data_IF_281776065294
#
_entry.id   IF_281776065294
#
_cell.length_a   1.000
_cell.length_b   1.000
_cell.length_c   1.000
_cell.angle_alpha   90.00
_cell.angle_beta   90.00
_cell.angle_gamma   90.00
#
_symmetry.space_group_name_H-M   'P 1'
#
loop_
_entity.id
_entity.type
_entity.pdbx_description
1 polymer ?
#
# COMPACT_ATOMS: atom_id res chain seq x y z
N UNK A 1 -21.91 10.63 16.41
CA UNK A 1 -20.66 9.50 15.75
C UNK A 1 -20.41 10.72 14.84
N UNK A 2 -19.14 10.92 14.66
CA UNK A 2 -18.66 11.72 13.50
C UNK A 2 -18.79 10.82 12.33
N UNK A 3 -19.29 11.44 10.85
CA UNK A 3 -19.58 10.77 10.12
C UNK A 3 -17.82 10.82 9.84
N UNK A 4 -18.00 9.39 8.66
CA UNK A 4 -16.55 9.00 8.53
C UNK A 4 -16.40 9.98 7.23
N UNK A 5 -14.86 10.43 7.31
CA UNK A 5 -14.83 11.97 6.87
C UNK A 5 -14.92 12.36 5.03
N UNK A 6 -14.71 10.94 4.34
CA UNK A 6 -15.36 11.03 2.98
C UNK A 6 -16.64 10.37 2.79
N UNK A 7 -17.82 10.78 3.34
CA UNK A 7 -19.57 10.30 3.56
C UNK A 7 -19.53 10.64 2.28
N UNK A 8 -20.40 10.22 1.56
CA UNK A 8 -21.35 10.75 0.34
C UNK A 8 -20.47 11.02 -0.71
N UNK A 9 -18.96 10.77 -0.98
CA UNK A 9 -18.38 11.02 -1.96
C UNK A 9 -18.48 9.77 -2.64
N UNK A 10 -18.64 9.65 -4.13
CA UNK A 10 -19.25 8.52 -5.03
C UNK A 10 -18.15 8.68 -6.02
N UNK A 11 -17.30 7.07 -6.34
CA UNK A 11 -15.93 6.94 -6.52
C UNK A 11 -16.32 5.19 -7.61
N UNK A 12 -16.19 6.13 -8.87
CA UNK A 12 -16.08 4.77 -10.08
C UNK A 12 -14.94 4.64 -10.34
N UNK A 13 -14.37 3.07 -9.85
CA UNK A 13 -12.83 2.23 -9.67
C UNK A 13 -13.27 1.53 -10.95
N UNK A 14 -12.21 1.80 -11.69
CA UNK A 14 -11.49 1.32 -13.15
C UNK A 14 -10.24 0.45 -12.68
N UNK A 15 -9.40 -0.71 -11.78
CA UNK A 15 -8.39 -0.86 -11.06
C UNK A 15 -8.37 -2.25 -11.57
N UNK A 16 -7.28 -2.37 -11.22
CA UNK A 16 -6.89 -4.34 -10.79
C UNK A 16 -5.23 -4.26 -9.75
N UNK A 17 -4.93 -5.18 -9.96
CA UNK A 17 -3.74 -5.48 -8.92
C UNK A 17 -3.41 -4.62 -7.79
N UNK A 18 -2.40 -3.99 -7.24
CA UNK A 18 -2.47 -3.42 -6.11
C UNK A 18 -2.53 -1.77 -6.04
N UNK A 19 -1.85 -1.15 -7.21
CA UNK A 19 -1.73 0.49 -6.83
C UNK A 19 -3.45 1.08 -6.51
N UNK A 20 -4.19 0.60 -8.07
CA UNK A 20 -5.58 1.20 -8.24
C UNK A 20 -6.46 0.77 -6.95
N UNK A 21 -6.74 -0.90 -6.68
CA UNK A 21 -6.76 -0.98 -5.68
C UNK A 21 -7.00 -0.57 -4.42
N UNK A 22 -5.47 -0.43 -4.04
CA UNK A 22 -5.15 0.28 -2.69
C UNK A 22 -5.74 1.74 -2.09
N UNK A 23 -5.52 2.88 -3.89
CA UNK A 23 -6.63 3.73 -3.21
C UNK A 23 -7.83 3.93 -3.28
N UNK A 24 -8.45 3.29 -4.33
CA UNK A 24 -9.90 2.07 -3.89
C UNK A 24 -10.52 2.35 -2.57
N UNK A 25 -9.77 1.63 -2.23
CA UNK A 25 -9.00 1.26 -0.40
C UNK A 25 -9.46 1.84 0.87
N UNK A 26 -8.57 3.12 0.14
CA UNK A 26 -8.05 4.13 1.01
C UNK A 26 -9.58 5.17 0.81
N UNK A 27 -10.17 5.15 -0.51
CA UNK A 27 -10.90 5.73 0.03
C UNK A 27 -12.65 5.40 0.49
N UNK A 28 -12.81 4.06 0.14
CA UNK A 28 -13.39 3.11 0.61
C UNK A 28 -13.36 3.24 2.37
N UNK A 29 -12.29 2.87 2.81
CA UNK A 29 -11.81 2.60 4.58
C UNK A 29 -12.29 4.23 5.29
N UNK A 30 -11.86 5.45 4.08
CA UNK A 30 -12.13 6.85 4.96
C UNK A 30 -13.91 6.82 4.62
N UNK A 31 -14.55 5.79 4.24
CA UNK A 31 -16.34 6.33 4.03
C UNK A 31 -17.08 6.76 2.92
N UNK A 32 -15.97 6.74 1.63
CA UNK A 32 -16.60 6.75 0.26
C UNK A 32 -17.24 5.88 -0.17
N UNK A 33 -18.38 5.91 -1.27
CA UNK A 33 -19.28 4.88 -1.92
C UNK A 33 -18.38 4.67 -3.20
N UNK A 34 -17.50 3.04 -2.87
CA UNK A 34 -16.71 2.83 -3.95
C UNK A 34 -17.30 1.71 -4.81
N UNK A 35 -17.42 1.93 -5.90
CA UNK A 35 -17.87 0.85 -7.35
C UNK A 35 -16.93 0.56 -7.81
N UNK A 36 -16.72 -0.44 -8.06
CA UNK A 36 -15.69 -1.44 -8.41
C UNK A 36 -16.23 -1.73 -10.35
N UNK A 37 -15.61 -1.37 -10.83
CA UNK A 37 -16.28 -1.80 -12.30
C UNK A 37 -15.21 -2.41 -13.00
N UNK A 38 -15.66 -4.02 -12.90
CA UNK A 38 -15.12 -5.27 -13.71
C UNK A 38 -15.69 -5.70 -14.97
N UNK A 39 -14.60 -5.88 -15.56
CA UNK A 39 -14.97 -6.60 -16.97
C UNK A 39 -15.94 -7.93 -16.72
N UNK A 40 -17.00 -7.99 -17.49
CA UNK A 40 -17.73 -9.03 -17.74
C UNK A 40 -17.16 -9.91 -18.76
N UNK A 41 -17.35 -11.49 -19.07
CA UNK A 41 -17.75 -12.28 -17.50
C UNK A 41 -16.94 -12.14 -16.47
N UNK A 42 -15.87 -12.44 -16.16
CA UNK A 42 -14.47 -12.58 -15.93
C UNK A 42 -14.00 -11.93 -14.34
N UNK A 43 -14.88 -10.51 -14.32
CA UNK A 43 -13.83 -10.06 -13.13
C UNK A 43 -12.79 -9.74 -13.58
N UNK A 44 -12.42 -9.23 -12.65
CA UNK A 44 -10.77 -8.93 -11.98
C UNK A 44 -9.77 -9.86 -12.09
N UNK A 45 -8.92 -10.23 -12.79
CA UNK A 45 -8.09 -10.83 -13.23
C UNK A 45 -7.00 -11.32 -11.53
N UNK A 46 -7.28 -9.72 -11.15
CA UNK A 46 -6.28 -10.47 -9.62
C UNK A 46 -7.23 -11.58 -8.69
N UNK A 47 -8.41 -11.89 -9.04
CA UNK A 47 -9.28 -12.54 -8.52
C UNK A 47 -8.61 -14.07 -8.30
N UNK A 48 -8.14 -14.86 -9.49
CA UNK A 48 -7.24 -15.90 -9.90
C UNK A 48 -5.80 -15.89 -9.48
N UNK A 49 -5.32 -15.03 -9.24
CA UNK A 49 -3.83 -15.03 -9.45
C UNK A 49 -3.61 -15.68 -8.03
N UNK A 50 -2.54 -16.87 -8.60
CA UNK A 50 -1.61 -17.90 -7.61
C UNK A 50 -0.57 -16.88 -6.65
N UNK A 51 0.22 -18.14 -5.95
CA UNK A 51 1.30 -17.92 -5.02
C UNK A 51 1.17 -16.30 -4.52
N UNK A 52 2.54 -15.57 -4.83
CA UNK A 52 2.23 -14.22 -4.01
C UNK A 52 0.97 -13.27 -4.42
N UNK A 53 0.50 -13.37 -5.18
CA UNK A 53 -0.97 -12.55 -5.77
C UNK A 53 -2.02 -13.16 -5.00
N UNK A 54 -2.32 -14.63 -4.39
CA UNK A 54 -3.59 -15.16 -4.12
C UNK A 54 -4.40 -14.29 -3.38
N UNK A 55 -3.63 -13.13 -2.37
CA UNK A 55 -4.61 -12.49 -1.54
C UNK A 55 -4.76 -11.03 -2.16
N UNK A 56 -4.52 -10.70 -3.19
CA UNK A 56 -4.13 -9.40 -3.38
C UNK A 56 -6.15 -8.96 -3.66
N UNK A 57 -6.92 -9.69 -4.39
CA UNK A 57 -8.03 -9.19 -4.59
C UNK A 57 -8.80 -8.97 -2.73
N UNK A 58 -8.63 -9.62 -2.37
CA UNK A 58 -9.43 -9.90 -0.67
C UNK A 58 -8.83 -8.59 0.06
N UNK A 59 -7.26 -9.14 -0.29
CA UNK A 59 -6.46 -7.61 0.89
C UNK A 59 -7.16 -6.03 0.38
N UNK A 60 -7.16 -5.69 -0.70
CA UNK A 60 -7.09 -4.76 -1.70
C UNK A 60 -8.76 -4.28 -1.72
N UNK A 61 -9.52 -5.09 -2.23
CA UNK A 61 -11.43 -4.57 -2.06
C UNK A 61 -12.53 -4.56 -1.27
N UNK A 62 -11.95 -4.86 0.36
CA UNK A 62 -12.80 -4.67 1.37
C UNK A 62 -13.36 -3.12 1.10
N UNK A 63 -14.82 -3.03 1.58
CA UNK A 63 -15.96 -1.82 1.60
C UNK A 63 -15.84 -1.29 0.21
N UNK A 64 -15.84 -2.24 -0.47
CA UNK A 64 -16.24 -2.22 -2.52
C UNK A 64 -17.24 -2.32 -2.50
N UNK A 65 -18.31 -1.71 -3.31
CA UNK A 65 -19.09 -2.82 -4.22
C UNK A 65 -18.73 -2.98 -5.88
N UNK A 66 -19.39 -4.30 -6.35
CA UNK A 66 -18.78 -4.93 -7.52
C UNK A 66 -19.86 -4.07 -8.46
N UNK A 67 -19.60 -3.70 -9.53
CA UNK A 67 -20.20 -3.60 -11.03
C UNK A 67 -19.74 -4.51 -12.00
N UNK A 68 -20.19 -5.59 -12.27
CA UNK A 68 -19.36 -6.33 -13.00
C UNK A 68 -20.06 -5.62 -14.49
N UNK A 69 -19.84 -5.28 -15.51
CA UNK A 69 -20.17 -4.59 -16.89
C UNK A 69 -18.72 -4.73 -18.54
N UNK A 70 -19.26 -5.27 -19.24
CA UNK A 70 -18.92 -5.44 -20.46
C UNK A 70 -18.58 -3.77 -21.49
N UNK A 71 -17.38 -3.60 -20.99
CA UNK A 71 -17.69 -2.22 -21.68
C UNK A 71 -16.86 -2.20 -23.05
N UNK A 72 -16.55 -3.35 -23.71
CA UNK A 72 -16.26 -3.44 -25.07
C UNK A 72 -17.60 -3.37 -26.00
N UNK A 73 -18.82 -3.09 -25.27
CA UNK A 73 -19.91 -2.98 -26.51
C UNK A 73 -20.55 -1.46 -25.49
N UNK A 74 -21.34 -0.81 -26.70
CA UNK A 74 -21.74 0.41 -26.66
C UNK A 74 -22.65 0.51 -25.48
N UNK A 75 -23.53 -0.57 -25.15
CA UNK A 75 -24.43 -0.25 -24.16
C UNK A 75 -23.96 -0.67 -22.67
N UNK A 76 -22.90 -1.07 -22.76
CA UNK A 76 -21.61 -1.39 -21.64
C UNK A 76 -21.11 0.06 -20.93
N UNK A 77 -20.81 0.53 -22.45
CA UNK A 77 -19.93 2.21 -22.01
C UNK A 77 -21.69 3.21 -22.04
N UNK A 78 -22.62 3.13 -22.30
CA UNK A 78 -23.96 3.67 -22.19
C UNK A 78 -24.32 3.74 -20.40
N UNK A 79 -24.22 2.34 -19.88
CA UNK A 79 -24.47 2.02 -18.85
C UNK A 79 -23.10 2.61 -17.43
N UNK A 80 -22.08 2.90 -18.04
CA UNK A 80 -21.03 3.75 -17.09
C UNK A 80 -21.49 5.01 -17.02
N UNK A 81 -21.79 5.57 -18.43
CA UNK A 81 -21.49 7.18 -18.87
C UNK A 81 -22.85 7.52 -17.87
N UNK A 82 -24.21 7.08 -18.08
CA UNK A 82 -25.38 7.68 -17.03
C UNK A 82 -25.06 7.63 -16.06
N UNK A 83 -23.44 6.56 -15.37
CA UNK A 83 -23.25 7.03 -13.63
C UNK A 83 -22.61 8.09 -13.45
N UNK A 84 -22.01 8.45 -14.36
CA UNK A 84 -20.60 9.84 -14.63
C UNK A 84 -21.68 10.85 -14.21
N UNK A 85 -22.40 11.60 -14.37
CA UNK A 85 -22.91 12.76 -13.81
C UNK A 85 -23.24 13.00 -12.23
N UNK A 86 -23.20 11.55 -11.72
CA UNK A 86 -23.52 11.28 -10.23
C UNK A 86 -22.21 10.78 -9.48
N UNK A 87 -21.03 10.76 -9.81
CA UNK A 87 -19.89 10.23 -9.77
C UNK A 87 -18.90 10.92 -9.20
N UNK A 88 -18.26 11.29 -7.98
CA UNK A 88 -16.94 12.54 -7.72
C UNK A 88 -16.08 11.98 -8.06
N UNK A 89 -15.67 10.79 -8.31
CA UNK A 89 -14.23 10.22 -8.59
C UNK A 89 -14.27 9.54 -9.56
N UNK A 90 -13.69 9.25 -10.73
CA UNK A 90 -13.41 8.69 -11.72
C UNK A 90 -11.61 7.87 -11.06
N UNK A 91 -10.91 6.99 -10.96
CA UNK A 91 -10.21 6.06 -10.21
C UNK A 91 -9.41 5.36 -11.43
N UNK A 92 -8.43 5.22 -11.82
CA UNK A 92 -7.95 3.90 -12.89
C UNK A 92 -6.35 3.30 -13.00
N UNK A 93 -5.97 2.80 -13.06
CA UNK A 93 -4.46 2.19 -13.49
C UNK A 93 -4.63 1.49 -14.56
N UNK A 94 -5.00 1.19 -15.40
CA UNK A 94 -4.90 0.49 -16.76
C UNK A 94 -3.75 1.20 -17.87
N UNK A 95 -3.31 0.23 -18.60
CA UNK A 95 -2.09 1.06 -18.91
C UNK A 95 -2.17 1.84 -20.47
N UNK A 96 -1.54 2.49 -20.81
CA UNK A 96 -1.61 3.54 -21.73
C UNK A 96 -2.58 3.33 -23.00
N UNK A 97 -3.57 4.16 -22.91
CA UNK A 97 -4.83 4.16 -23.96
C UNK A 97 -6.05 3.23 -23.66
N UNK A 98 -6.20 2.24 -23.00
CA UNK A 98 -6.93 1.46 -22.18
C UNK A 98 -8.14 2.04 -22.01
N UNK A 99 -8.18 3.07 -21.24
CA UNK A 99 -9.67 4.12 -20.71
C UNK A 99 -9.71 4.36 -21.67
N UNK A 100 -8.89 5.25 -23.25
CA UNK A 100 -9.39 6.20 -24.06
C UNK A 100 -10.29 4.99 -25.43
N UNK A 101 -9.69 3.63 -24.92
CA UNK A 101 -10.47 2.52 -26.14
C UNK A 101 -11.73 1.90 -25.35
N UNK A 102 -11.83 1.98 -24.22
CA UNK A 102 -12.79 1.67 -23.67
C UNK A 102 -14.19 2.69 -23.58
N UNK A 103 -13.74 3.78 -23.91
CA UNK A 103 -14.44 4.99 -24.22
C UNK A 103 -14.91 5.71 -22.69
N UNK A 104 -13.63 5.30 -21.63
CA UNK A 104 -13.95 6.17 -20.10
C UNK A 104 -12.48 6.88 -19.90
N UNK A 105 -11.80 7.44 -20.90
CA UNK A 105 -10.47 8.18 -20.89
C UNK A 105 -11.38 9.37 -20.20
N UNK A 106 -10.61 10.36 -19.62
CA UNK A 106 -11.12 11.62 -19.14
C UNK A 106 -11.82 12.67 -20.19
N UNK A 107 -11.16 12.75 -21.32
CA UNK A 107 -11.57 13.89 -22.01
C UNK A 107 -12.87 12.99 -23.06
N UNK A 108 -13.33 11.99 -22.16
CA UNK A 108 -14.63 11.10 -23.18
C UNK A 108 -15.80 11.54 -21.67
N UNK A 109 -15.34 11.58 -20.36
CA UNK A 109 -16.05 11.45 -19.18
C UNK A 109 -16.68 13.03 -18.47
N UNK A 110 -15.39 13.87 -18.97
CA UNK A 110 -15.16 15.05 -18.52
C UNK A 110 -16.55 16.15 -18.84
N UNK A 111 -16.55 15.90 -20.00
CA UNK A 111 -18.15 16.77 -20.73
C UNK A 111 -19.12 16.11 -19.84
N UNK A 112 -19.38 14.95 -19.46
CA UNK A 112 -20.64 14.51 -19.10
C UNK A 112 -20.69 15.07 -17.38
N UNK A 113 -19.70 15.60 -16.92
CA UNK A 113 -19.38 15.82 -15.02
C UNK A 113 -18.39 17.13 -14.92
N UNK A 114 -18.74 18.16 -15.41
CA UNK A 114 -17.63 19.40 -14.65
C UNK A 114 -16.96 19.37 -13.48
N UNK A 115 -17.85 18.77 -12.58
CA UNK A 115 -16.98 18.42 -11.50
C UNK A 115 -16.37 17.55 -11.06
N UNK A 116 -16.35 16.27 -12.26
CA UNK A 116 -15.59 14.94 -12.16
C UNK A 116 -14.08 15.31 -11.98
N UNK A 117 -13.61 14.99 -10.88
CA UNK A 117 -12.17 14.49 -10.67
C UNK A 117 -11.81 12.75 -10.74
N UNK A 118 -10.58 12.69 -11.88
CA UNK A 118 -9.99 11.78 -12.82
C UNK A 118 -9.17 11.58 -11.75
N UNK A 119 -8.53 10.37 -11.22
CA UNK A 119 -7.08 10.29 -10.73
C UNK A 119 -6.84 9.18 -11.72
N UNK A 120 -5.60 9.57 -12.29
CA UNK A 120 -4.98 7.93 -13.52
C UNK A 120 -3.27 8.29 -12.33
N UNK A 121 -3.66 6.43 -12.30
CA UNK A 121 -2.40 5.71 -11.63
C UNK A 121 -1.92 5.30 -12.47
N UNK A 122 -0.45 5.94 -12.69
CA UNK A 122 0.54 5.11 -13.73
C UNK A 122 1.88 4.77 -13.36
N UNK A 123 2.45 4.12 -14.73
CA UNK A 123 4.02 3.93 -14.60
C UNK A 123 4.86 4.87 -14.72
N UNK A 124 4.50 6.04 -14.69
CA UNK A 124 5.04 7.03 -15.46
C UNK A 124 3.92 8.36 -15.25
N UNK A 125 4.61 9.53 -15.01
CA UNK A 125 3.88 10.44 -15.46
C UNK A 125 3.90 10.99 -16.79
N UNK A 126 3.37 12.13 -17.31
CA UNK A 126 3.58 12.78 -18.71
C UNK A 126 4.95 13.24 -18.94
N UNK A 127 5.98 12.62 -20.10
CA UNK A 127 7.34 12.40 -20.16
C UNK A 127 7.66 11.50 -21.18
N UNK A 128 8.81 11.11 -21.67
CA UNK A 128 9.81 10.52 -22.28
C UNK A 128 9.52 9.17 -22.43
N UNK A 129 8.89 8.33 -20.68
CA UNK A 129 8.58 7.03 -20.12
C UNK A 129 7.20 6.75 -20.41
N UNK A 130 6.50 7.73 -20.50
CA UNK A 130 4.56 7.78 -20.46
C UNK A 130 4.15 6.66 -20.64
N UNK A 131 4.54 6.28 -21.92
CA UNK A 131 4.30 4.87 -22.30
C UNK A 131 4.46 3.77 -22.24
N UNK A 132 5.63 3.43 -21.41
CA UNK A 132 6.28 2.46 -21.43
C UNK A 132 5.60 1.17 -20.37
N UNK A 133 5.76 0.74 -20.09
CA UNK A 133 5.23 -0.85 -19.82
C UNK A 133 5.99 -0.51 -18.21
N UNK A 134 5.04 -0.53 -17.02
CA UNK A 134 5.58 -0.76 -15.74
C UNK A 134 4.40 -1.08 -14.66
N UNK A 135 5.75 -2.35 -13.87
CA UNK A 135 4.96 -2.63 -13.02
C UNK A 135 6.43 -2.07 -11.34
N UNK A 136 5.67 -2.37 -10.21
CA UNK A 136 6.18 -2.25 -9.15
C UNK A 136 8.09 -2.59 -9.43
N UNK A 137 8.36 -4.05 -9.17
CA UNK A 137 9.57 -4.40 -9.36
C UNK A 137 10.08 -3.53 -10.49
N UNK A 138 9.53 -2.98 -11.57
CA UNK A 138 10.33 -2.49 -12.76
C UNK A 138 10.76 -1.39 -12.31
N UNK A 139 9.88 -0.24 -11.52
CA UNK A 139 10.39 0.69 -11.39
C UNK A 139 11.17 1.21 -9.94
N UNK A 140 11.60 -0.17 -9.17
CA UNK A 140 11.96 -0.46 -7.81
C UNK A 140 13.66 -0.33 -8.50
N UNK A 141 13.48 -1.16 -9.96
CA UNK A 141 15.27 -1.64 -9.98
C UNK A 141 15.74 -0.39 -10.65
N UNK A 142 14.89 0.79 -11.53
CA UNK A 142 15.00 1.35 -12.76
C UNK A 142 15.34 3.01 -11.78
N UNK A 143 14.45 3.09 -10.20
CA UNK A 143 14.51 4.45 -9.55
C UNK A 143 15.99 4.06 -8.94
N UNK A 144 17.01 2.89 -8.40
CA UNK A 144 17.62 2.66 -7.70
C UNK A 144 17.66 2.04 -6.23
N UNK A 145 16.21 2.12 -5.96
CA UNK A 145 15.43 1.36 -4.92
C UNK A 145 16.07 -0.01 -4.26
N UNK A 146 16.18 -0.63 -5.53
CA UNK A 146 16.50 -2.22 -5.38
C UNK A 146 17.85 -2.53 -5.37
N UNK A 147 18.81 -1.49 -5.91
CA UNK A 147 20.19 -1.13 -5.89
C UNK A 147 20.60 -0.83 -4.33
N UNK A 148 19.83 -0.28 -3.64
CA UNK A 148 19.58 0.20 -2.11
C UNK A 148 19.52 -0.54 -1.26
N UNK A 149 18.17 -1.33 -1.53
CA UNK A 149 18.39 -2.51 -0.88
C UNK A 149 19.06 -3.44 -0.93
N UNK A 150 19.12 -4.28 -1.55
CA UNK A 150 20.20 -5.76 -2.04
C UNK A 150 21.61 -5.41 -1.62
N UNK A 151 22.60 -6.43 -1.34
CA UNK A 151 24.01 -6.27 -1.13
C UNK A 151 24.71 -5.93 -1.99
N UNK A 152 25.80 -5.48 -2.07
CA UNK A 152 26.78 -5.05 -2.94
C UNK A 152 26.74 -5.75 -4.50
N UNK A 153 26.01 -5.23 -5.43
CA UNK A 153 26.35 -6.13 -7.02
C UNK A 153 25.49 -7.31 -6.88
N UNK A 154 24.36 -6.96 -6.03
CA UNK A 154 22.95 -8.47 -5.91
C UNK A 154 22.32 -6.91 -5.59
N UNK A 155 21.25 -6.34 -6.90
CA UNK A 155 20.28 -5.75 -6.42
C UNK A 155 18.88 -6.53 -5.83
N UNK A 156 18.32 -6.19 -4.98
CA UNK A 156 17.23 -6.66 -4.59
C UNK A 156 16.32 -5.64 -4.43
N UNK A 157 15.32 -6.62 -5.07
CA UNK A 157 13.27 -5.70 -4.65
C UNK A 157 13.35 -5.37 -3.30
N UNK A 158 12.52 -4.67 -2.51
CA UNK A 158 11.31 -4.33 -1.31
C UNK A 158 10.81 -5.79 -1.40
N UNK A 159 10.50 -6.86 0.10
CA UNK A 159 9.50 -7.52 0.29
C UNK A 159 8.21 -7.18 0.15
N UNK A 160 7.85 -6.07 0.04
CA UNK A 160 6.32 -5.85 -0.04
C UNK A 160 6.28 -4.83 -1.43
N UNK A 161 5.06 -4.93 -2.06
CA UNK A 161 4.79 -4.16 -3.21
C UNK A 161 4.78 -2.23 -2.88
N UNK A 162 5.80 -1.80 -2.60
CA UNK A 162 6.18 -0.41 -1.57
C UNK A 162 5.69 0.41 -2.24
N UNK A 163 5.57 0.89 -4.13
CA UNK A 163 5.72 1.90 -4.49
C UNK A 163 4.24 1.51 -5.22
N UNK A 164 3.84 0.56 -5.43
CA UNK A 164 2.40 0.54 -5.71
C UNK A 164 1.58 0.97 -4.77
N UNK A 165 1.49 1.01 -3.28
CA UNK A 165 1.20 1.21 -2.15
C UNK A 165 1.59 2.96 -1.65
N UNK A 166 2.52 2.78 -2.17
CA UNK A 166 3.16 4.45 -1.90
C UNK A 166 2.40 5.61 -3.32
N UNK A 167 2.51 5.23 -4.23
CA UNK A 167 1.93 5.76 -5.36
C UNK A 167 -0.38 5.93 -5.18
N UNK A 168 -0.51 4.69 -4.80
CA UNK A 168 -1.73 5.16 -4.58
C UNK A 168 -1.98 5.84 -3.38
N UNK A 169 -1.36 5.89 -2.26
CA UNK A 169 -1.00 7.43 -1.30
C UNK A 169 -1.29 8.47 -1.84
N UNK A 170 0.08 8.51 -2.63
CA UNK A 170 0.20 9.77 -3.25
C UNK A 170 -1.26 10.51 -4.34
N UNK A 171 -1.63 9.73 -4.70
CA UNK A 171 -2.84 9.70 -5.70
C UNK A 171 -3.89 10.35 -4.88
N UNK A 172 -4.51 9.42 -3.86
CA UNK A 172 -4.99 9.88 -2.74
C UNK A 172 -5.06 11.51 -2.38
N UNK A 173 -3.67 11.93 -1.84
CA UNK A 173 -3.33 13.07 -1.50
C UNK A 173 -3.57 13.94 -2.07
N UNK A 174 -3.76 14.05 -3.99
CA UNK A 174 -3.76 14.64 -4.87
C UNK A 174 -5.29 14.86 -4.92
N UNK A 175 -6.39 13.33 -5.45
CA UNK A 175 -7.71 13.95 -5.26
C UNK A 175 -7.96 14.78 -3.73
N UNK A 176 -7.85 14.55 -2.75
CA UNK A 176 -8.30 15.38 -1.53
C UNK A 176 -7.65 16.42 -1.67
N UNK A 177 -6.52 17.13 -2.60
CA UNK A 177 -5.83 18.39 -2.77
C UNK A 177 -6.91 18.72 -4.10
N UNK A 178 -7.41 18.03 -5.06
CA UNK A 178 -8.58 18.22 -6.09
C UNK A 178 -9.65 18.67 -5.48
N UNK A 179 -10.40 17.88 -4.52
CA UNK A 179 -11.69 17.97 -3.53
C UNK A 179 -11.79 19.47 -2.95
N UNK A 180 -10.69 19.57 -2.64
CA UNK A 180 -10.93 21.15 -1.82
C UNK A 180 -10.45 22.16 -2.93
N UNK A 181 -9.83 22.20 -4.15
CA UNK A 181 -9.92 23.32 -5.08
C UNK A 181 -11.68 23.00 -5.97
N UNK A 182 -11.92 21.81 -5.76
CA UNK A 182 -13.27 21.65 -6.39
C UNK A 182 -14.78 22.82 -5.46
N UNK A 183 -14.42 22.34 -4.40
CA UNK A 183 -14.79 23.12 -3.66
C UNK A 183 -15.07 24.79 -3.53
N UNK A 184 -14.09 25.25 -4.22
CA UNK A 184 -13.55 26.50 -4.23
C UNK A 184 -14.22 27.22 -5.71
N UNK A 185 -14.05 25.99 -6.32
CA UNK A 185 -14.04 26.55 -8.19
C UNK A 185 -15.22 26.35 -8.70
N UNK A 186 -16.42 24.59 -8.09
CA UNK A 186 -17.03 24.21 -8.49
C UNK A 186 -16.54 23.36 -9.73
N UNK A 187 -15.13 22.91 -9.75
CA UNK A 187 -14.90 22.23 -11.44
C UNK A 187 -14.08 21.17 -10.44
N UNK A 188 -14.38 20.41 -11.36
CA UNK A 188 -13.80 19.37 -11.66
C UNK A 188 -12.07 19.19 -11.99
N UNK A 189 -11.07 18.18 -12.39
CA UNK A 189 -9.70 18.06 -13.01
C UNK A 189 -8.96 16.64 -12.89
N UNK A 190 -8.12 16.28 -13.52
CA UNK A 190 -7.50 15.56 -14.03
C UNK A 190 -6.38 15.12 -13.00
N UNK A 191 -6.27 14.60 -11.94
CA UNK A 191 -5.07 14.37 -11.05
C UNK A 191 -4.44 12.81 -11.73
N UNK A 192 -3.22 13.08 -11.36
CA UNK A 192 -1.99 11.73 -11.48
C UNK A 192 -1.20 11.62 -10.61
N UNK A 193 -0.81 10.28 -9.82
CA UNK A 193 0.55 9.87 -9.42
C UNK A 193 0.95 9.03 -10.32
N UNK A 194 2.15 8.15 -10.36
CA UNK A 194 2.91 7.14 -11.06
C UNK A 194 3.85 6.47 -9.71
N UNK A 195 4.41 5.18 -10.34
CA UNK A 195 5.23 4.26 -9.82
C UNK A 195 6.72 4.90 -9.65
N UNK A 196 7.06 5.57 -11.07
CA UNK A 196 8.38 5.84 -11.07
C UNK A 196 8.79 7.04 -10.08
N UNK A 197 8.11 8.40 -10.14
CA UNK A 197 8.12 8.99 -9.39
C UNK A 197 8.13 9.03 -8.21
N UNK A 198 7.25 8.10 -7.69
CA UNK A 198 6.55 7.48 -6.07
C UNK A 198 7.92 7.06 -5.47
N UNK A 199 8.49 6.12 -6.42
CA UNK A 199 10.05 5.47 -5.94
C UNK A 199 11.28 6.75 -6.22
N UNK A 200 11.36 7.25 -6.67
CA UNK A 200 12.33 8.59 -7.01
C UNK A 200 12.09 9.56 -5.78
N UNK A 201 11.40 9.80 -5.33
CA UNK A 201 10.70 10.43 -4.14
C UNK A 201 11.26 9.62 -2.79
N UNK A 202 11.35 8.39 -2.50
CA UNK A 202 12.48 7.99 -1.66
C UNK A 202 13.42 7.99 -2.08
N UNK A 203 14.29 7.77 -2.64
CA UNK A 203 15.57 8.08 -3.44
C UNK A 203 15.95 9.54 -2.82
N UNK A 204 15.13 10.55 -2.37
CA UNK A 204 15.16 12.07 -2.64
C UNK A 204 16.45 12.17 -1.51
N UNK A 205 16.98 11.59 -0.43
CA UNK A 205 17.80 11.66 0.45
C UNK A 205 18.93 11.37 0.62
N UNK A 206 18.86 10.01 -0.27
CA UNK A 206 20.14 9.56 -0.77
C UNK A 206 20.66 10.32 -2.02
N UNK A 207 19.80 11.13 -2.53
CA UNK A 207 20.16 11.76 -3.87
C UNK A 207 21.25 13.24 -3.28
N UNK A 208 20.31 13.33 -2.05
CA UNK A 208 20.76 14.69 -1.58
C UNK A 208 21.95 14.31 -0.79
N UNK A 209 22.32 13.30 -0.51
CA UNK A 209 23.55 13.01 0.52
C UNK A 209 24.89 12.68 -0.36
N UNK A 210 24.59 12.55 -1.53
CA UNK A 210 25.58 12.12 -2.22
C UNK A 210 25.80 13.97 -2.64
N UNK A 211 25.16 14.79 -3.40
CA UNK A 211 25.30 16.01 -3.56
C UNK A 211 26.29 16.94 -2.33
N UNK A 212 25.90 16.46 -0.59
CA UNK A 212 26.51 17.12 0.08
C UNK A 212 27.84 16.68 0.43
N UNK A 213 27.78 15.51 0.51
CA UNK A 213 28.98 14.58 0.85
C UNK A 213 30.18 14.49 -0.67
N UNK A 214 29.80 14.74 -1.83
CA UNK A 214 29.99 14.33 -2.72
C UNK A 214 30.60 12.77 -2.86
N UNK A 215 30.22 11.90 -2.43
CA UNK A 215 30.40 10.62 -2.59
C UNK A 215 29.24 9.83 -2.74
N UNK A 216 29.27 9.12 -3.80
CA UNK A 216 28.19 7.72 -4.19
C UNK A 216 27.43 7.15 -2.80
N UNK A 217 26.21 7.09 -3.37
CA UNK A 217 25.38 6.37 -2.42
C UNK A 217 25.98 4.80 -2.34
N UNK A 218 26.51 4.14 -1.51
CA UNK A 218 26.45 2.63 -0.79
C UNK A 218 24.58 1.68 -0.63
N UNK A 219 24.67 0.39 -1.15
CA UNK A 219 23.86 -0.17 -0.68
C UNK A 219 23.85 0.27 1.08
N UNK A 220 22.21 -0.49 1.77
CA UNK A 220 22.51 -0.46 2.70
C UNK A 220 22.71 -1.85 3.46
N UNK A 221 23.78 -2.58 2.97
CA UNK A 221 24.38 -3.37 3.92
C UNK A 221 25.60 -2.93 3.74
N UNK A 222 26.13 -2.49 2.98
CA UNK A 222 27.63 -1.58 3.07
C UNK A 222 27.56 0.06 3.31
N UNK A 223 26.71 0.43 3.62
CA UNK A 223 26.68 2.00 3.97
C UNK A 223 27.77 2.58 5.13
N UNK A 224 27.80 3.63 5.04
CA UNK A 224 28.12 4.44 6.16
C UNK A 224 27.53 4.92 7.13
N UNK A 225 26.91 4.17 8.18
CA UNK A 225 25.43 4.63 9.15
C UNK A 225 25.89 5.62 9.49
N UNK A 226 25.03 6.31 10.06
CA UNK A 226 24.88 7.70 10.85
C UNK A 226 25.30 7.66 12.04
N UNK A 227 25.14 6.02 12.54
CA UNK A 227 25.61 5.46 14.48
C UNK A 227 26.13 4.22 13.93
N UNK A 228 26.86 3.98 14.83
CA UNK A 228 27.91 3.09 14.74
C UNK A 228 27.20 1.51 15.27
N UNK A 229 26.41 1.72 16.37
CA UNK A 229 25.63 0.33 16.48
C UNK A 229 24.17 0.91 16.35
N UNK A 230 23.81 0.40 15.26
CA UNK A 230 22.72 0.31 14.54
C UNK A 230 22.48 -0.93 13.55
N UNK A 231 22.56 -2.23 14.22
CA UNK A 231 22.53 -3.33 13.69
C UNK A 231 21.56 -4.11 14.18
N UNK A 232 21.45 -5.71 13.71
CA UNK A 232 20.92 -6.82 13.99
C UNK A 232 21.86 -7.73 14.54
N UNK A 233 21.27 -8.01 15.89
CA UNK A 233 22.06 -8.99 16.58
C UNK A 233 21.42 -10.28 16.97
N UNK A 234 22.30 -11.45 16.84
CA UNK A 234 22.09 -12.56 17.04
C UNK A 234 21.77 -13.10 18.61
N UNK A 235 20.81 -14.29 19.23
CA UNK A 235 20.50 -14.08 20.23
C UNK A 235 20.80 -15.61 20.82
N UNK A 236 21.08 -16.36 22.14
CA UNK A 236 21.43 -17.18 22.23
C UNK A 236 20.34 -18.22 22.14
N UNK A 237 19.31 -17.92 22.02
CA UNK A 237 18.24 -18.70 21.44
C UNK A 237 17.60 -18.83 19.97
N UNK A 238 18.93 -18.52 19.06
CA UNK A 238 18.74 -18.37 17.95
C UNK A 238 17.50 -17.29 17.40
N UNK A 239 16.98 -16.35 18.22
CA UNK A 239 16.48 -15.48 17.55
C UNK A 239 17.30 -14.18 17.06
N UNK A 240 16.92 -13.09 16.57
CA UNK A 240 17.48 -11.85 16.10
C UNK A 240 17.08 -10.39 16.82
N UNK A 241 17.38 -9.45 17.20
CA UNK A 241 17.06 -8.54 17.42
C UNK A 241 17.95 -7.29 17.21
N UNK A 242 16.98 -6.37 16.51
CA UNK A 242 17.76 -4.86 15.98
C UNK A 242 18.29 -4.02 17.65
N UNK A 243 19.04 -3.59 17.65
CA UNK A 243 19.23 -2.65 18.41
C UNK A 243 19.55 -1.07 17.89
N UNK A 244 18.97 -0.15 18.17
CA UNK A 244 20.14 1.56 17.80
C UNK A 244 20.40 2.39 18.99
N UNK A 245 21.63 2.52 19.00
CA UNK A 245 22.34 3.46 20.01
C UNK A 245 22.27 4.60 19.58
N UNK A 246 21.71 5.71 19.13
CA UNK A 246 21.64 6.81 18.27
C UNK A 246 22.28 8.00 18.99
N UNK A 247 22.61 8.04 20.56
CA UNK A 247 23.19 9.11 20.94
C UNK A 247 24.71 8.66 21.93
N UNK A 248 25.37 9.32 22.52
CA UNK A 248 26.74 8.91 23.05
C UNK A 248 25.74 8.94 24.45
N UNK A 249 24.74 9.48 24.85
CA UNK A 249 23.82 8.86 26.57
C UNK A 249 23.28 7.68 26.65
N UNK A 250 23.11 7.12 25.13
CA UNK A 250 22.73 5.85 24.98
C UNK A 250 23.74 4.87 25.23
N UNK A 251 24.82 5.53 24.39
CA UNK A 251 25.77 4.63 24.32
C UNK A 251 26.10 4.13 25.95
N UNK A 252 26.51 5.28 26.49
CA UNK A 252 26.71 5.15 28.44
C UNK A 252 25.77 4.31 29.00
N UNK A 253 24.65 4.16 29.33
CA UNK A 253 23.59 3.20 29.31
C UNK A 253 23.76 2.01 28.98
N UNK A 254 24.25 1.69 27.75
CA UNK A 254 23.84 0.70 27.28
C UNK A 254 25.17 0.08 27.57
N UNK A 255 26.61 0.40 27.31
CA UNK A 255 27.93 -0.23 28.13
C UNK A 255 27.54 -0.76 29.76
N UNK A 256 26.83 0.29 30.46
CA UNK A 256 26.46 -0.21 31.86
C UNK A 256 25.85 -1.28 32.15
N UNK A 257 24.07 -1.34 31.38
CA UNK A 257 23.07 -1.97 31.41
C UNK A 257 24.16 -3.28 31.04
N UNK A 258 25.12 -3.92 29.78
CA UNK A 258 25.43 -4.86 29.41
C UNK A 258 26.62 -5.27 30.10
N UNK A 259 27.25 -4.56 30.65
CA UNK A 259 28.86 -4.97 31.80
C UNK A 259 30.08 -4.95 30.91
N UNK A 260 29.55 -3.61 29.81
CA UNK A 260 31.09 -3.67 29.19
C UNK A 260 32.15 -2.70 29.41
N UNK A 261 32.30 -2.83 30.22
CA UNK A 261 33.37 -1.78 31.23
C UNK A 261 34.74 -1.38 30.36
N UNK A 262 35.06 -2.37 29.57
CA UNK A 262 36.49 -2.15 28.62
C UNK A 262 36.31 -1.39 27.47
N UNK A 263 34.68 -1.77 26.99
CA UNK A 263 34.47 -0.62 25.76
C UNK A 263 34.07 1.14 26.51
N UNK A 264 33.64 0.97 27.70
CA UNK A 264 32.89 2.24 28.49
C UNK A 264 34.23 2.94 28.83
N UNK A 265 35.57 2.49 28.56
CA UNK A 265 36.84 2.81 29.08
C UNK A 265 37.66 3.07 27.90
N UNK A 266 37.41 2.92 27.07
CA UNK A 266 38.30 2.96 25.21
C UNK A 266 37.85 4.39 24.73
N UNK A 267 39.13 5.31 24.64
CA UNK A 267 38.82 6.35 24.28
C UNK A 267 38.33 6.21 22.89
N UNK A 268 38.85 5.78 21.74
CA UNK A 268 38.16 5.38 20.50
C UNK A 268 36.60 5.36 20.45
N UNK A 269 35.98 5.07 21.50
CA UNK A 269 34.74 4.79 21.91
C UNK A 269 34.07 5.97 22.63
N UNK A 270 34.07 7.33 22.87
CA UNK A 270 33.63 8.39 23.43
C UNK A 270 32.73 8.60 22.89
N UNK A 271 32.35 8.99 21.40
CA UNK A 271 31.23 9.55 20.71
C UNK A 271 31.13 8.76 19.55
N UNK A 272 29.70 9.01 19.10
CA UNK A 272 29.54 8.21 18.08
C UNK A 272 30.37 8.50 16.67
N UNK A 273 30.88 9.28 16.61
CA UNK A 273 32.35 10.08 15.58
C UNK A 273 33.26 8.98 15.42
N UNK A 274 33.92 8.93 16.84
CA UNK A 274 34.58 8.11 16.64
C UNK A 274 34.71 6.54 16.30
N UNK A 275 33.26 6.14 17.54
CA UNK A 275 32.88 4.70 17.78
C UNK A 275 32.19 4.08 15.93
N UNK A 276 32.07 5.02 15.15
CA UNK A 276 31.42 4.87 13.23
C UNK A 276 33.06 4.43 12.96
N UNK A 277 34.34 5.03 13.48
CA UNK A 277 35.75 4.43 12.45
C UNK A 277 35.71 3.09 12.95
N UNK A 278 35.95 2.98 14.44
CA UNK A 278 36.11 1.75 14.63
C UNK A 278 35.12 0.64 14.64
N UNK A 279 33.65 1.01 13.72
CA UNK A 279 32.36 -0.16 13.49
C UNK A 279 32.63 -1.76 13.08
N UNK A 280 34.03 -1.47 12.00
CA UNK A 280 34.33 -2.97 12.04
C UNK A 280 34.83 -4.10 12.90
N UNK A 281 35.43 -3.75 14.03
CA UNK A 281 35.33 -4.60 15.20
C UNK A 281 34.51 -4.60 16.48
N UNK A 282 33.87 -3.13 16.40
CA UNK A 282 33.06 -3.10 17.46
C UNK A 282 31.93 -3.78 17.52
N UNK A 283 31.30 -4.00 16.26
CA UNK A 283 30.24 -4.88 16.55
C UNK A 283 30.25 -6.47 16.50
N UNK A 284 31.35 -7.13 15.71
CA UNK A 284 31.55 -8.51 16.38
C UNK A 284 32.02 -8.51 17.76
N UNK A 285 32.78 -7.53 18.45
CA UNK A 285 32.91 -7.36 19.77
C UNK A 285 31.74 -7.22 20.33
N UNK A 286 30.11 -6.42 20.26
CA UNK A 286 29.46 -6.52 20.94
C UNK A 286 28.53 -7.69 20.49
N UNK A 287 28.56 -8.18 19.45
CA UNK A 287 28.15 -9.82 19.09
C UNK A 287 28.36 -10.39 20.34
N UNK A 288 29.84 -10.74 20.37
CA UNK A 288 30.42 -11.84 20.89
C UNK A 288 29.58 -11.49 22.44
N UNK A 289 29.71 -10.27 22.97
CA UNK A 289 28.90 -10.23 24.30
C UNK A 289 27.40 -10.16 24.26
N UNK A 290 26.68 -10.14 23.11
CA UNK A 290 25.33 -10.31 23.52
C UNK A 290 24.59 -11.50 23.18
N UNK A 291 25.10 -12.43 22.36
CA UNK A 291 25.15 -13.66 22.26
C UNK A 291 24.77 -14.53 22.96
N UNK A 292 25.07 -14.23 24.39
CA UNK A 292 25.14 -14.59 25.82
C UNK A 292 23.85 -14.82 26.41
N UNK A 293 23.04 -13.77 25.91
CA UNK A 293 21.40 -13.46 26.02
C UNK A 293 20.42 -14.07 25.08
N UNK A 294 19.58 -14.39 26.00
CA UNK A 294 18.35 -14.68 24.99
C UNK A 294 17.86 -13.59 24.67
N UNK A 295 16.49 -13.48 23.42
CA UNK A 295 15.88 -12.45 23.01
C UNK A 295 15.50 -11.29 23.91
N UNK A 296 14.30 -12.77 24.78
CA UNK A 296 13.50 -11.70 25.68
C UNK A 296 14.94 -11.11 26.85
N UNK A 297 15.77 -12.08 27.18
CA UNK A 297 16.90 -10.87 28.13
C UNK A 297 17.15 -9.47 27.53
N UNK A 298 17.73 -10.13 25.95
CA UNK A 298 17.81 -8.62 25.21
C UNK A 298 16.77 -7.19 25.15
N UNK A 299 15.21 -7.80 24.82
CA UNK A 299 14.23 -6.92 25.00
C UNK A 299 14.25 -5.91 26.45
N UNK A 300 14.14 -6.86 27.63
CA UNK A 300 14.14 -6.51 28.99
C UNK A 300 15.25 -5.29 29.40
N UNK A 301 16.32 -5.72 29.05
CA UNK A 301 17.61 -5.29 28.87
C UNK A 301 18.06 -3.92 28.03
N UNK A 302 17.38 -3.86 26.78
CA UNK A 302 17.48 -3.08 25.98
C UNK A 302 16.17 -1.75 26.45
N UNK A 303 15.12 -1.77 27.13
CA UNK A 303 13.71 -1.14 27.12
C UNK A 303 14.59 -0.68 29.03
N UNK A 304 15.23 -1.72 29.57
CA UNK A 304 15.84 -0.98 30.91
C UNK A 304 16.36 0.11 31.14
N UNK A 305 17.33 0.05 29.74
CA UNK A 305 18.75 1.46 29.64
C UNK A 305 17.89 2.11 28.71
N UNK A 306 16.71 2.51 28.21
CA UNK A 306 16.12 3.17 27.13
C UNK A 306 16.82 3.49 26.46
N UNK A 307 16.74 2.21 24.61
CA UNK A 307 17.69 1.97 23.93
C UNK A 307 16.65 1.71 22.94
N UNK A 308 16.41 2.11 21.72
CA UNK A 308 15.80 1.72 20.59
C UNK A 308 16.12 0.01 20.18
N UNK A 309 15.05 -0.87 20.21
CA UNK A 309 15.36 -2.17 19.87
C UNK A 309 13.78 -2.88 19.34
N UNK A 310 13.89 -4.17 18.61
CA UNK A 310 13.05 -4.52 18.02
C UNK A 310 13.22 -5.84 17.32
N UNK A 311 12.57 -7.23 17.97
CA UNK A 311 12.37 -8.37 17.26
C UNK A 311 12.72 -8.40 15.70
N UNK A 312 13.37 -9.36 14.89
CA UNK A 312 13.32 -9.22 12.95
C UNK A 312 12.05 -10.04 13.34
N UNK A 313 10.82 -9.72 13.19
CA UNK A 313 9.48 -10.24 12.94
C UNK A 313 9.37 -11.27 11.40
N UNK A 314 8.40 -11.76 11.91
CA UNK A 314 7.95 -12.49 10.04
C UNK A 314 6.39 -12.10 10.01
N UNK A 315 6.02 -12.00 9.08
CA UNK A 315 4.60 -11.61 8.93
C UNK A 315 3.54 -12.53 8.91
N UNK A 316 4.00 -13.73 9.47
CA UNK A 316 2.69 -14.47 10.38
C UNK A 316 2.82 -13.96 11.97
N UNK A 317 3.74 -13.67 12.41
CA UNK A 317 3.92 -13.48 14.27
C UNK A 317 3.25 -11.73 14.06
N UNK A 318 2.32 -10.87 13.10
CA UNK A 318 1.94 -9.60 13.24
C UNK A 318 0.38 -10.25 13.42
N UNK A 319 0.07 -11.17 13.13
CA UNK A 319 -1.77 -12.32 13.48
C UNK A 319 -1.59 -12.16 14.85
N UNK A 320 -0.32 -12.17 15.88
CA UNK A 320 -0.42 -12.61 17.07
C UNK A 320 0.30 -10.90 17.83
N UNK A 321 0.69 -10.04 17.15
CA UNK A 321 1.14 -8.85 17.48
C UNK A 321 0.67 -8.43 19.20
N UNK A 322 0.55 -8.35 20.09
CA UNK A 322 -0.38 -7.70 21.42
C UNK A 322 -0.68 -6.40 21.05
N UNK A 323 0.32 -5.48 20.15
CA UNK A 323 -0.19 -4.15 19.84
C UNK A 323 -1.09 -4.16 19.00
N UNK A 324 -0.70 -4.73 17.84
CA UNK A 324 -1.97 -5.07 16.62
C UNK A 324 -3.50 -5.52 17.40
N UNK A 325 -3.22 -6.24 18.29
CA UNK A 325 -4.82 -6.91 18.65
C UNK A 325 -4.79 -5.75 19.89
N UNK A 326 -4.52 -5.06 20.78
CA UNK A 326 -4.91 -4.53 21.31
C UNK A 326 -5.62 -2.66 20.97
N UNK A 327 -4.84 -2.64 19.90
CA UNK A 327 -5.34 -1.13 19.02
C UNK A 327 -6.33 -1.56 18.21
N UNK A 328 -6.64 -2.72 17.54
CA UNK A 328 -7.77 -2.95 16.86
C UNK A 328 -6.76 -2.50 14.69
N UNK A 329 -5.63 -2.94 15.22
CA UNK A 329 -4.58 -2.95 14.41
C UNK A 329 -5.00 -3.68 12.91
N UNK A 330 -5.68 -5.18 13.40
CA UNK A 330 -6.28 -5.99 12.63
C UNK A 330 -8.51 -5.80 12.32
N UNK A 331 -8.22 -6.12 10.87
CA UNK A 331 -9.92 -6.17 10.98
C UNK A 331 -9.63 -7.54 10.19
N UNK A 332 -11.37 -7.82 10.35
CA UNK A 332 -11.61 -9.05 9.47
C UNK A 332 -12.18 -9.40 8.45
N UNK A 333 -11.16 -9.97 7.59
CA UNK A 333 -11.73 -9.90 6.23
C UNK A 333 -11.56 -11.43 5.63
N UNK A 334 -12.54 -11.67 4.82
CA UNK A 334 -12.77 -13.15 4.12
C UNK A 334 -12.29 -13.24 2.86
N UNK A 335 -10.96 -13.90 2.79
CA UNK A 335 -9.59 -14.08 2.10
C UNK A 335 -10.57 -15.45 1.16
N UNK A 336 -11.17 -15.01 -0.09
CA UNK A 336 -11.92 -16.63 -1.28
C UNK A 336 -10.39 -17.30 -1.58
N UNK A 337 -10.40 -18.34 -2.16
CA UNK A 337 -9.55 -19.00 -2.70
C UNK A 337 -9.70 -18.79 -4.02
N UNK A 338 -9.09 -18.52 -4.96
CA UNK A 338 -9.27 -18.31 -5.83
C UNK A 338 -10.35 -17.30 -6.75
N UNK A 339 -10.91 -16.55 -5.89
CA UNK A 339 -12.15 -15.78 -6.23
C UNK A 339 -13.51 -16.73 -6.09
N UNK A 340 -12.99 -17.84 -5.47
CA UNK A 340 -14.49 -18.48 -5.26
C UNK A 340 -15.48 -18.32 -3.77
N UNK A 341 -16.22 -18.97 -3.35
CA UNK A 341 -17.04 -18.84 -2.08
C UNK A 341 -16.25 -19.79 -1.10
N UNK A 342 -15.15 -20.48 -1.31
CA UNK A 342 -14.34 -20.98 -0.50
C UNK A 342 -13.48 -20.38 0.17
N UNK A 343 -13.07 -19.88 1.37
CA UNK A 343 -12.04 -19.20 2.20
C UNK A 343 -12.28 -19.14 3.24
N UNK A 344 -11.06 -18.24 4.12
CA UNK A 344 -11.21 -18.04 5.56
C UNK A 344 -11.26 -16.88 6.04
N UNK A 345 -11.88 -16.44 6.90
CA UNK A 345 -11.87 -14.75 7.75
C UNK A 345 -10.78 -15.09 8.70
N UNK A 346 -9.54 -13.98 8.37
CA UNK A 346 -8.54 -13.50 8.97
C UNK A 346 -8.46 -12.57 9.41
N UNK A 347 -7.07 -11.52 10.48
CA UNK A 347 -7.44 -10.66 10.53
C UNK A 347 -6.20 -10.07 9.51
N UNK A 348 -6.46 -8.48 8.88
CA UNK A 348 -5.67 -8.32 8.00
C UNK A 348 -5.17 -6.68 8.44
N UNK A 349 -3.84 -6.23 7.96
CA UNK A 349 -3.98 -4.53 8.50
C UNK A 349 -5.10 -3.92 8.07
N UNK A 350 -5.39 -2.99 9.40
CA UNK A 350 -6.27 -1.96 8.91
C UNK A 350 -5.46 -0.24 8.54
N UNK A 351 -6.80 -0.03 8.05
CA UNK A 351 -5.97 1.78 8.03
C UNK A 351 -5.30 2.04 9.07
N UNK A 352 -4.29 2.36 8.79
CA UNK A 352 -3.17 3.24 10.15
C UNK A 352 -3.25 4.55 10.45
N UNK A 353 -4.36 4.60 10.63
CA UNK A 353 -5.21 6.55 11.28
C UNK A 353 -6.11 6.17 12.34
N UNK A 354 -6.12 7.37 13.07
CA UNK A 354 -6.96 7.32 13.94
C UNK A 354 -7.87 8.39 13.54
N UNK A 355 -9.35 8.67 14.34
CA UNK A 355 -9.76 10.11 14.15
C UNK A 355 -10.60 10.25 15.47
N UNK A 356 -10.56 12.00 15.68
CA UNK A 356 -11.34 12.60 16.61
C UNK A 356 -10.62 12.34 18.57
N UNK A 357 -11.02 12.60 19.61
CA UNK A 357 -10.11 12.84 20.62
C UNK A 357 -10.63 10.98 21.08
N UNK A 358 -11.61 10.16 20.49
CA UNK A 358 -11.75 8.68 21.06
C UNK A 358 -10.83 7.67 20.24
N UNK A 359 -9.93 8.38 19.24
CA UNK A 359 -8.94 7.82 18.61
C UNK A 359 -9.54 6.55 17.90
N UNK A 360 -10.71 6.75 17.28
CA UNK A 360 -11.50 5.97 16.03
C UNK A 360 -10.93 5.46 14.75
N UNK A 361 -10.37 3.78 14.97
CA UNK A 361 -10.22 3.73 13.57
C UNK A 361 -11.10 3.46 12.69
N UNK A 362 -11.10 3.22 11.12
CA UNK A 362 -11.82 2.69 10.14
C UNK A 362 -12.04 1.38 10.50
N UNK A 363 -13.66 0.85 10.22
CA UNK A 363 -13.69 -0.47 10.31
C UNK A 363 -13.98 -1.22 8.98
N UNK A 364 -13.89 -2.47 8.87
CA UNK A 364 -14.33 -3.63 7.92
C UNK A 364 -16.34 -3.26 7.83
N UNK A 365 -17.27 -2.83 6.81
CA UNK A 365 -18.41 -2.28 6.73
C UNK A 365 -19.04 -3.50 5.60
N UNK A 366 -17.70 -3.88 4.71
CA UNK A 366 -18.36 -4.70 3.80
C UNK A 366 -17.04 -5.39 3.12
N UNK A 367 -17.37 -7.14 2.92
CA UNK A 367 -16.34 -8.27 2.73
C UNK A 367 -15.93 -8.00 1.27
N UNK A 368 -14.53 -7.92 0.75
CA UNK A 368 -14.60 -8.10 -0.44
C UNK A 368 -15.81 -8.89 -1.28
N UNK A 369 -16.21 -7.86 -2.27
CA UNK A 369 -17.00 -8.60 -2.90
C UNK A 369 -17.17 -9.41 -4.12
N UNK A 370 -18.36 -10.12 -4.23
CA UNK A 370 -18.06 -11.13 -5.93
C UNK A 370 -18.45 -10.05 -6.77
N UNK A 371 -17.99 -11.22 -7.75
CA UNK A 371 -18.28 -10.43 -8.77
C UNK A 371 -19.99 -9.97 -9.74
N UNK A 372 -20.18 -9.00 -9.63
CA UNK A 372 -21.18 -8.18 -9.64
C UNK A 372 -21.86 -8.38 -8.86
N UNK A 373 -22.01 -8.59 -7.54
CA UNK A 373 -22.30 -8.82 -6.13
C UNK A 373 -23.68 -7.81 -6.59
N UNK A 374 -23.54 -6.52 -6.56
CA UNK A 374 -24.15 -5.35 -6.00
C UNK A 374 -24.14 -4.82 -7.77
N UNK A 375 -24.66 -5.61 -8.63
CA UNK A 375 -25.25 -4.59 -10.06
C UNK A 375 -26.47 -4.35 -9.73
N UNK A 376 -27.50 -5.35 -9.48
CA UNK A 376 -29.06 -4.85 -9.38
C UNK A 376 -28.80 -3.44 -8.86
N UNK A 377 -28.53 -3.51 -7.39
CA UNK A 377 -28.62 -2.35 -6.46
C UNK A 377 -28.31 -1.03 -6.74
N UNK A 378 -26.69 -1.24 -7.53
CA UNK A 378 -26.00 0.37 -7.87
C UNK A 378 -26.90 0.18 -9.16
N UNK A 379 -27.42 -0.75 -9.87
CA UNK A 379 -28.22 0.19 -11.17
C UNK A 379 -29.06 0.62 -10.66
N UNK A 380 -29.98 0.46 -9.72
CA UNK A 380 -31.32 0.98 -9.37
C UNK A 380 -30.95 2.54 -8.71
N UNK A 381 -29.89 2.16 -7.96
CA UNK A 381 -29.63 3.55 -7.55
C UNK A 381 -29.45 4.61 -8.32
N UNK A 382 -28.72 4.37 -9.51
CA UNK A 382 -28.20 5.38 -10.70
C UNK A 382 -29.50 5.54 -11.61
N UNK A 383 -30.61 5.26 -10.97
CA UNK A 383 -32.12 5.51 -11.82
C UNK A 383 -32.24 4.36 -13.11
N UNK A 384 -31.65 3.49 -12.85
CA UNK A 384 -32.07 2.30 -13.95
C UNK A 384 -33.38 1.13 -13.92
N UNK A 385 -34.30 1.56 -14.82
CA UNK A 385 -35.42 0.42 -14.47
C UNK A 385 -34.88 -1.08 -14.42
N UNK A 386 -35.70 -1.99 -13.67
CA UNK A 386 -35.81 -3.47 -13.66
C UNK A 386 -35.66 -3.68 -14.75
N UNK A 387 -36.45 -3.56 -16.00
CA UNK A 387 -36.70 -4.11 -17.05
C UNK A 387 -35.46 -3.74 -18.08
N UNK A 388 -34.68 -2.78 -17.60
CA UNK A 388 -33.35 -2.36 -18.10
C UNK A 388 -32.42 -3.13 -17.92
N UNK A 389 -32.11 -3.36 -16.28
CA UNK A 389 -31.35 -4.44 -15.67
C UNK A 389 -31.37 -5.57 -16.27
N UNK A 390 -32.92 -6.13 -16.61
CA UNK A 390 -33.39 -7.53 -17.33
C UNK A 390 -32.69 -7.66 -18.35
N UNK A 391 -32.99 -6.52 -19.36
CA UNK A 391 -32.20 -6.67 -20.82
C UNK A 391 -30.93 -6.87 -20.51
N UNK A 392 -30.21 -5.85 -19.88
CA UNK A 392 -28.67 -6.06 -20.10
C UNK A 392 -27.34 -6.99 -19.16
N UNK A 393 -28.38 -8.13 -18.78
CA UNK A 393 -28.36 -9.42 -18.35
C UNK A 393 -28.37 -10.26 -19.34
N UNK A 394 -29.48 -9.87 -19.96
CA UNK A 394 -30.00 -10.91 -21.35
C UNK A 394 -29.20 -10.54 -22.34
N UNK A 395 -28.61 -9.39 -22.79
CA UNK A 395 -27.73 -9.06 -23.59
C UNK A 395 -26.22 -9.66 -23.13
N UNK A 396 -26.15 -10.28 -22.38
CA UNK A 396 -24.66 -10.54 -21.67
C UNK A 396 -23.80 -9.20 -21.86
N UNK A 397 -24.23 -7.86 -21.33
CA UNK A 397 -23.38 -6.86 -20.70
C UNK A 397 -23.01 -6.91 -19.07
N UNK A 398 -24.28 -7.05 -18.54
CA UNK A 398 -23.71 -7.39 -16.98
C UNK A 398 -24.02 -9.33 -17.44
N UNK A 399 -22.83 -8.94 -15.35
CA UNK A 399 -22.87 -10.62 -15.18
C UNK A 399 -22.81 -10.59 -13.61
N UNK A 400 -23.19 -11.86 -13.47
CA UNK A 400 -23.20 -11.72 -11.55
C UNK A 400 -22.61 -13.31 -11.08
N UNK A 401 -21.68 -13.49 -9.50
CA UNK A 401 -21.43 -14.38 -9.73
C UNK A 401 -22.44 -15.68 -9.64
N UNK A 402 -23.87 -15.46 -9.15
CA UNK A 402 -25.11 -16.43 -8.98
C UNK A 402 -25.22 -17.36 -10.93
N UNK A 403 -25.17 -16.50 -12.15
CA UNK A 403 -25.06 -16.69 -13.31
C UNK A 403 -23.48 -17.45 -13.81
N UNK A 404 -23.05 -17.18 -13.57
CA UNK A 404 -21.56 -17.94 -13.57
C UNK A 404 -21.53 -19.63 -13.51
N UNK A 405 -21.97 -19.93 -11.80
CA UNK A 405 -21.86 -21.00 -11.62
C UNK A 405 -22.87 -21.90 -12.54
N UNK A 406 -23.97 -21.62 -13.22
CA UNK A 406 -25.11 -22.17 -14.15
C UNK A 406 -24.38 -22.29 -15.36
N UNK A 407 -22.95 -21.99 -15.88
CA UNK A 407 -22.69 -22.61 -16.56
C UNK A 407 -21.40 -23.24 -17.08
N UNK A 408 -20.95 -23.74 -15.70
CA UNK A 408 -20.27 -24.59 -15.13
C UNK A 408 -20.78 -26.22 -14.85
N UNK A 409 -22.15 -26.33 -14.49
CA UNK A 409 -23.01 -27.30 -14.22
C UNK A 409 -23.13 -28.57 -15.99
#
# INVERSE_FOLDING_TARGET
>A
MSEMPLKGLKVLEFTHTIMGPTAGLLFAELGADVIKIEPAPDGDKTRKLGGFGAGFFSGFNRNKRSLAVNLKTNEGRATVHRMIPHADIVLENFGPGTMERLGCGYEQLAPLNSRLIFLALKGYLAGPYENRPALDEVVQFQSGLAWMTGPPGQPLRAGASVIDILGAMFGVIAVQSALRERDNTGKGQRVSSSLFESAVFLMGSHMAGMVATGLDARPMPARRGAWAVYDVFNTRDDGQLFIGVTSDQQWERFVLEFNLQGLAADPRLDTNVKRLAERTWLLPALQDSLIKYTQKELEERCEHCNISWAPVGQPKDLFEDPHLLATGGLVDVFISKFGEDIGKMTGLPGLPVEFGAERKRPKVRLQPPKIGEHNEEILLQYGFKKEEIQHLYKSNILTDHTRMKSKSD
#
